data_IF_058330715591
#
_entry.id   IF_058330715591
#
_cell.length_a   1.000
_cell.length_b   1.000
_cell.length_c   1.000
_cell.angle_alpha   90.00
_cell.angle_beta   90.00
_cell.angle_gamma   90.00
#
_symmetry.space_group_name_H-M   'P 1'
#
loop_
_entity.id
_entity.type
_entity.pdbx_description
1 polymer ?
#
# COMPACT_ATOMS: atom_id res chain seq x y z
N UNK A 1 8.24 -1.12 22.05
CA UNK A 1 9.15 -0.73 20.63
C UNK A 1 9.98 0.13 20.00
N UNK A 2 9.71 0.85 18.68
CA UNK A 2 10.67 1.83 18.07
C UNK A 2 9.46 2.59 17.34
N UNK A 3 9.33 4.38 18.05
CA UNK A 3 8.69 4.72 17.31
C UNK A 3 9.98 5.88 15.84
N UNK A 4 9.13 5.33 15.09
CA UNK A 4 9.56 5.75 13.61
C UNK A 4 8.49 7.27 13.51
N UNK A 5 9.43 8.07 13.53
CA UNK A 5 8.88 9.83 13.13
C UNK A 5 8.91 10.04 11.46
N UNK A 6 10.05 10.24 11.06
CA UNK A 6 10.03 10.15 9.50
C UNK A 6 11.56 9.27 8.88
N UNK A 7 11.45 9.17 7.47
CA UNK A 7 12.56 9.03 6.58
C UNK A 7 13.12 10.04 5.95
N UNK A 8 14.65 10.36 6.06
CA UNK A 8 14.74 11.72 4.86
C UNK A 8 15.92 10.59 3.58
N UNK A 9 15.28 10.72 2.66
CA UNK A 9 16.45 10.34 1.41
C UNK A 9 16.71 11.69 0.72
N UNK A 10 18.65 11.86 0.31
CA UNK A 10 19.08 12.57 -0.53
C UNK A 10 19.43 12.05 -1.59
N UNK A 11 18.64 12.73 -2.79
CA UNK A 11 19.63 12.32 -3.95
C UNK A 11 20.14 13.10 -4.23
N UNK A 12 21.39 12.93 -4.07
CA UNK A 12 22.81 13.54 -4.01
C UNK A 12 23.10 14.01 -5.34
N UNK A 13 22.58 13.70 -6.62
CA UNK A 13 23.00 14.13 -7.77
C UNK A 13 22.28 14.76 -8.04
N UNK A 14 20.67 14.65 -7.81
CA UNK A 14 19.42 16.13 -8.27
C UNK A 14 19.71 17.12 -7.02
N UNK A 15 20.40 16.89 -6.23
CA UNK A 15 20.43 17.71 -4.80
C UNK A 15 18.94 17.95 -4.04
N UNK A 16 18.06 16.60 -3.93
CA UNK A 16 16.90 16.96 -3.83
C UNK A 16 16.25 15.60 -2.66
N UNK A 17 15.97 16.36 -1.35
CA UNK A 17 15.38 15.43 -0.16
C UNK A 17 14.24 15.39 -0.68
N UNK A 18 14.13 14.18 0.19
CA UNK A 18 12.88 13.68 0.21
C UNK A 18 12.25 12.90 1.68
N UNK A 19 11.30 13.75 1.93
CA UNK A 19 10.99 13.56 3.18
C UNK A 19 9.31 12.25 3.58
N UNK A 20 9.92 11.09 4.30
CA UNK A 20 8.74 9.78 3.98
C UNK A 20 8.53 10.16 5.40
N UNK A 21 6.78 10.26 6.02
CA UNK A 21 6.79 10.73 7.48
C UNK A 21 5.99 9.09 7.76
N UNK A 22 6.40 8.40 8.75
CA UNK A 22 5.73 7.20 8.91
C UNK A 22 4.54 7.59 10.59
N UNK A 23 5.32 8.20 11.29
CA UNK A 23 4.60 8.73 12.60
C UNK A 23 4.10 7.46 13.37
N UNK A 24 4.71 6.30 13.40
CA UNK A 24 3.90 5.06 14.01
C UNK A 24 4.77 4.22 14.55
N UNK A 25 4.80 3.36 15.33
CA UNK A 25 5.24 2.55 16.58
C UNK A 25 6.02 1.26 16.02
N UNK A 26 7.04 0.83 15.20
CA UNK A 26 7.41 -0.62 14.53
C UNK A 26 7.67 -1.26 15.88
N UNK A 27 6.27 -2.06 16.50
CA UNK A 27 6.28 -3.07 17.72
C UNK A 27 5.04 -3.65 17.36
N UNK A 28 5.70 -4.84 18.32
CA UNK A 28 4.39 -6.15 17.95
C UNK A 28 3.14 -5.71 19.05
N UNK A 29 3.71 -5.31 20.34
CA UNK A 29 3.06 -4.53 21.63
C UNK A 29 2.21 -3.56 21.82
N UNK A 30 2.53 -2.04 20.52
CA UNK A 30 2.35 -0.88 20.84
C UNK A 30 1.24 -0.52 19.43
N UNK A 31 0.60 0.36 19.40
CA UNK A 31 -0.24 0.74 17.95
C UNK A 31 -1.11 -0.45 17.00
N UNK A 32 -0.47 -0.59 16.14
CA UNK A 32 -1.09 -1.50 14.74
C UNK A 32 -0.52 -2.73 15.21
N UNK A 33 0.47 -2.92 15.83
CA UNK A 33 1.33 -4.25 16.15
C UNK A 33 2.27 -4.69 14.71
N UNK A 34 2.24 -3.73 14.15
CA UNK A 34 3.03 -3.92 12.95
C UNK A 34 4.45 -3.53 13.10
N UNK A 35 5.61 -4.26 12.56
CA UNK A 35 7.02 -3.86 12.33
C UNK A 35 7.58 -3.96 11.24
N UNK A 36 6.30 -3.40 10.18
CA UNK A 36 6.93 -3.14 8.65
C UNK A 36 5.66 -1.98 8.18
N UNK A 37 6.57 -1.30 7.43
CA UNK A 37 5.60 0.11 6.70
C UNK A 37 5.61 0.43 5.57
N UNK A 38 5.01 0.82 5.03
CA UNK A 38 4.77 0.99 3.22
C UNK A 38 4.96 2.70 3.22
N UNK A 39 5.74 3.40 3.33
CA UNK A 39 5.69 4.87 3.16
C UNK A 39 5.75 5.71 1.77
N UNK A 40 5.52 6.73 1.41
CA UNK A 40 5.61 7.53 0.24
C UNK A 40 6.21 8.56 0.45
N UNK A 41 6.68 9.49 -0.41
CA UNK A 41 7.36 10.77 -0.29
C UNK A 41 6.00 11.91 -0.01
N UNK A 42 6.57 13.13 0.83
CA UNK A 42 5.91 14.13 1.08
C UNK A 42 5.65 14.78 -0.27
N UNK A 43 4.42 15.43 -0.93
CA UNK A 43 4.61 16.02 -2.01
C UNK A 43 5.36 17.29 -1.58
N UNK A 44 6.29 17.51 -2.47
CA UNK A 44 7.28 18.94 -2.60
C UNK A 44 6.46 19.73 -2.74
N UNK A 45 6.52 21.31 -1.90
CA UNK A 45 5.98 22.09 -2.08
C UNK A 45 6.19 23.46 -3.41
N UNK A 46 7.45 23.04 -3.62
CA UNK A 46 8.07 23.67 -4.88
C UNK A 46 7.54 23.10 -6.20
N UNK A 47 6.82 24.09 -6.69
CA UNK A 47 5.92 24.18 -8.11
C UNK A 47 6.77 23.63 -8.89
N UNK A 48 5.98 22.62 -9.72
CA UNK A 48 6.51 22.06 -11.01
C UNK A 48 7.91 20.67 -10.59
N UNK A 49 7.09 19.26 -10.41
CA UNK A 49 7.46 18.19 -11.41
C UNK A 49 6.92 17.12 -10.57
N UNK A 50 4.96 17.12 -11.55
CA UNK A 50 4.17 16.05 -11.71
C UNK A 50 3.77 15.64 -10.46
N UNK A 51 2.90 16.07 -10.04
CA UNK A 51 1.75 15.48 -8.48
C UNK A 51 1.99 13.75 -8.75
N UNK A 52 2.82 12.95 -7.68
CA UNK A 52 3.07 11.76 -7.13
C UNK A 52 1.01 11.51 -7.46
N UNK A 53 0.61 10.97 -8.52
CA UNK A 53 -0.75 10.72 -9.07
C UNK A 53 -1.32 9.80 -7.85
N UNK A 54 -1.98 10.38 -6.79
CA UNK A 54 -2.61 9.16 -6.12
C UNK A 54 -3.54 8.66 -6.76
N UNK A 55 -3.01 7.52 -7.28
CA UNK A 55 -3.44 6.72 -7.92
C UNK A 55 -4.54 5.66 -7.34
N UNK A 56 -5.81 6.39 -6.48
CA UNK A 56 -6.73 5.31 -6.30
C UNK A 56 -7.31 4.37 -7.17
N UNK A 57 -7.01 2.92 -6.71
CA UNK A 57 -8.22 2.24 -7.41
C UNK A 57 -9.18 1.85 -7.04
N UNK A 58 -10.09 1.52 -7.44
CA UNK A 58 -11.65 0.89 -6.92
C UNK A 58 -11.76 -0.42 -7.44
N UNK A 59 -11.05 -1.33 -6.89
CA UNK A 59 -11.17 -2.56 -7.11
C UNK A 59 -12.78 -3.38 -6.75
N UNK A 60 -13.34 -3.88 -7.31
CA UNK A 60 -14.89 -4.99 -7.41
C UNK A 60 -14.53 -6.13 -7.86
N UNK A 61 -14.71 -7.21 -7.26
CA UNK A 61 -14.51 -8.68 -7.87
C UNK A 61 -15.81 -9.02 -7.24
N UNK A 62 -16.26 -10.25 -8.82
CA UNK A 62 -17.45 -11.15 -8.52
C UNK A 62 -17.18 -12.70 -8.65
N UNK A 63 -17.25 -13.28 -8.17
CA UNK A 63 -17.59 -14.47 -7.94
C UNK A 63 -18.76 -15.32 -8.47
N UNK A 64 -18.58 -16.49 -9.67
CA UNK A 64 -19.74 -16.76 -10.70
C UNK A 64 -20.52 -18.03 -9.64
N UNK A 65 -21.52 -18.01 -9.96
CA UNK A 65 -22.98 -18.85 -9.57
C UNK A 65 -22.74 -20.26 -9.56
N UNK A 66 -21.88 -20.51 -10.06
CA UNK A 66 -21.63 -22.51 -10.26
C UNK A 66 -21.07 -22.84 -9.05
N UNK A 67 -21.90 -23.94 -8.93
CA UNK A 67 -21.10 -24.79 -7.21
C UNK A 67 -19.96 -24.93 -7.41
N UNK A 68 -19.32 -24.39 -6.25
CA UNK A 68 -18.00 -24.37 -5.72
C UNK A 68 -16.77 -23.64 -6.59
N UNK A 69 -18.27 -22.19 -7.35
CA UNK A 69 -17.28 -21.20 -7.84
C UNK A 69 -16.39 -20.05 -6.56
N UNK A 70 -17.13 -20.79 -5.37
CA UNK A 70 -16.55 -19.66 -4.19
C UNK A 70 -15.10 -20.36 -3.65
N UNK A 71 -14.45 -19.63 -2.85
CA UNK A 71 -13.44 -20.10 -2.30
C UNK A 71 -13.14 -19.31 -0.94
N UNK A 72 -12.03 -20.74 -0.18
CA UNK A 72 -11.68 -19.90 1.66
C UNK A 72 -9.91 -19.58 1.46
N UNK A 73 -9.12 -19.65 0.38
CA UNK A 73 -8.36 -19.37 0.19
C UNK A 73 -8.13 -17.87 0.47
N UNK A 74 -6.61 -17.31 0.86
CA UNK A 74 -6.27 -16.20 0.63
C UNK A 74 -6.55 -15.64 -0.77
N UNK A 75 -6.55 -14.61 -0.99
CA UNK A 75 -6.91 -13.88 -2.63
C UNK A 75 -5.88 -12.33 -2.17
N UNK A 76 -4.91 -12.37 -4.06
CA UNK A 76 -4.11 -11.57 -3.77
C UNK A 76 -4.36 -10.81 -5.28
N UNK A 77 -4.12 -9.37 -5.35
CA UNK A 77 -3.71 -9.02 -6.39
C UNK A 77 -2.59 -8.19 -6.70
N UNK A 78 -2.37 -8.22 -7.53
CA UNK A 78 -0.70 -7.36 -8.04
C UNK A 78 -1.00 -6.61 -9.57
N UNK A 79 -1.01 -4.88 -9.44
CA UNK A 79 -1.41 -3.81 -10.27
C UNK A 79 0.46 -3.37 -10.98
N UNK A 80 -0.09 -4.36 -12.24
CA UNK A 80 1.50 -3.68 -13.59
C UNK A 80 1.39 -2.97 -13.56
N UNK A 81 2.33 -1.68 -13.54
CA UNK A 81 2.61 -0.62 -14.33
C UNK A 81 4.16 -0.41 -15.21
N UNK A 82 3.98 0.72 -15.96
CA UNK A 82 5.30 1.12 -16.76
C UNK A 82 6.62 1.31 -16.00
N UNK A 83 6.17 1.84 -14.81
CA UNK A 83 7.40 2.31 -14.02
C UNK A 83 7.69 0.91 -12.75
N UNK A 84 6.45 0.41 -12.22
CA UNK A 84 6.96 -0.34 -11.09
C UNK A 84 5.21 -1.08 -10.95
N UNK A 85 5.22 -2.29 -10.02
CA UNK A 85 4.44 -3.54 -9.81
C UNK A 85 4.18 -2.74 -8.30
N UNK A 86 2.85 -3.71 -7.81
CA UNK A 86 2.39 -2.84 -6.01
C UNK A 86 2.84 -3.73 -5.69
N UNK A 87 3.08 -5.30 -6.03
CA UNK A 87 3.61 -6.32 -5.33
C UNK A 87 2.25 -7.17 -4.83
N UNK A 88 2.08 -8.07 -4.04
CA UNK A 88 0.83 -8.59 -3.97
C UNK A 88 0.39 -8.06 -2.99
N UNK A 89 -1.17 -7.98 -2.90
CA UNK A 89 -1.96 -6.84 -1.87
C UNK A 89 -2.73 -7.96 -1.61
N UNK A 90 -2.88 -8.85 -0.32
CA UNK A 90 -4.58 -9.28 -0.22
C UNK A 90 -5.54 -8.45 0.01
N UNK A 91 -6.62 -9.42 -0.77
CA UNK A 91 -8.29 -8.61 -0.90
C UNK A 91 -8.78 -9.31 0.58
N UNK A 92 -9.06 -8.24 1.12
CA UNK A 92 -9.73 -8.27 2.70
C UNK A 92 -11.00 -7.59 2.57
N UNK A 93 -12.01 -8.47 3.12
CA UNK A 93 -13.75 -7.43 3.07
C UNK A 93 -13.79 -7.64 4.69
N UNK A 94 -15.00 -6.61 4.70
CA UNK A 94 -15.69 -6.95 6.31
C UNK A 94 -16.46 -8.15 6.54
N UNK A 95 -16.49 -9.24 5.38
CA UNK A 95 -17.46 -10.53 5.36
C UNK A 95 -16.66 -11.77 4.43
N UNK A 96 -17.22 -12.48 4.51
CA UNK A 96 -16.36 -14.01 3.32
C UNK A 96 -16.79 -13.89 2.24
N UNK A 97 -15.66 -13.31 1.54
CA UNK A 97 -15.76 -12.39 0.73
C UNK A 97 -15.98 -12.94 -0.60
N UNK A 98 -15.24 -13.77 -1.31
CA UNK A 98 -15.35 -14.52 -2.60
C UNK A 98 -15.97 -16.10 -2.22
N UNK A 99 -17.42 -15.84 -2.09
CA UNK A 99 -18.10 -16.82 -2.27
C UNK A 99 -18.89 -16.89 -3.07
N UNK A 100 -19.82 -17.87 -3.83
CA UNK A 100 -20.31 -18.16 -5.01
C UNK A 100 -21.55 -17.31 -4.96
N UNK A 101 -21.91 -16.32 -5.90
CA UNK A 101 -23.00 -15.11 -5.69
C UNK A 101 -23.88 -15.52 -6.35
#
# INVERSE_FOLDING_TARGET
>A
GWFLDQILIEDVIAHHLYEFPCNRWLAKDEDDKEIARFLFPKKSTDHERQPVRNNQYKITVFTGKKTGAGTDADVFITLYGNLAETGAIKLESKKNSFESG
#
